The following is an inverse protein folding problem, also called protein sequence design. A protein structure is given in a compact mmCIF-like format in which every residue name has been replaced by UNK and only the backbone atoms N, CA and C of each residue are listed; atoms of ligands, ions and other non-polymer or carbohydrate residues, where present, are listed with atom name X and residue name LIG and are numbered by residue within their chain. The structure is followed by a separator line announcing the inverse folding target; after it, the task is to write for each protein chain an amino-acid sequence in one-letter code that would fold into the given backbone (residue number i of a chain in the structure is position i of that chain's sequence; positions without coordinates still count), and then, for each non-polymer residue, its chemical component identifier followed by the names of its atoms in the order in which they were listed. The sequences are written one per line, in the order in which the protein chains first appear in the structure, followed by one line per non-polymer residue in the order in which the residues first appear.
data_IF_839044124921
#
_entry.id   IF_839044124921
#
_cell.length_a   1.000
_cell.length_b   1.000
_cell.length_c   1.000
_cell.angle_alpha   90.00
_cell.angle_beta   90.00
_cell.angle_gamma   90.00
#
_symmetry.space_group_name_H-M   'P 1'
#
loop_
_entity.id
_entity.type
_entity.pdbx_description
1 polymer ?
#
# COMPACT_ATOMS: atom_id res chain seq x y z
N UNK A 1 94.69 -41.64 4.99
CA UNK A 1 93.99 -41.07 6.19
C UNK A 1 92.36 -42.00 6.78
N UNK A 2 92.50 -43.42 7.42
CA UNK A 2 92.39 -42.68 8.26
C UNK A 2 91.21 -41.98 8.67
N UNK A 3 89.95 -42.18 9.25
CA UNK A 3 89.36 -43.63 10.77
C UNK A 3 88.17 -44.21 10.34
N UNK A 4 88.07 -45.04 10.94
CA UNK A 4 86.79 -45.99 11.89
C UNK A 4 86.60 -44.90 13.03
N UNK A 5 85.53 -45.88 13.36
CA UNK A 5 84.76 -45.97 14.96
C UNK A 5 83.85 -44.87 14.91
N UNK A 6 82.45 -44.79 15.93
CA UNK A 6 82.31 -46.11 16.59
C UNK A 6 80.94 -46.13 16.24
N UNK A 7 80.08 -47.28 16.88
CA UNK A 7 78.82 -47.22 17.36
C UNK A 7 78.70 -46.56 19.05
N UNK A 8 77.10 -46.42 19.13
CA UNK A 8 77.26 -46.45 20.70
C UNK A 8 75.32 -46.18 20.49
N UNK A 9 74.81 -47.20 20.89
CA UNK A 9 73.50 -47.70 21.40
C UNK A 9 73.20 -46.67 22.82
N UNK A 10 71.90 -46.01 22.86
CA UNK A 10 71.00 -46.83 24.06
C UNK A 10 69.79 -45.93 23.97
N UNK A 11 68.94 -46.27 24.41
CA UNK A 11 68.00 -45.94 24.99
C UNK A 11 67.18 -44.20 25.33
N UNK A 12 65.99 -43.97 24.84
CA UNK A 12 65.55 -42.63 25.90
C UNK A 12 63.92 -43.13 25.38
N UNK A 13 63.32 -44.39 26.51
CA UNK A 13 62.26 -44.56 27.31
C UNK A 13 61.82 -42.75 27.72
N UNK A 14 60.69 -43.31 28.32
CA UNK A 14 59.65 -42.07 28.83
C UNK A 14 60.23 -40.38 28.75
N UNK A 15 59.27 -39.79 28.02
CA UNK A 15 57.96 -39.48 28.69
C UNK A 15 56.44 -39.19 28.05
N UNK A 16 55.72 -39.86 27.78
CA UNK A 16 54.29 -39.98 26.85
C UNK A 16 53.64 -39.04 28.35
N UNK A 17 53.88 -38.18 28.73
CA UNK A 17 52.42 -37.20 28.76
C UNK A 17 51.69 -37.54 28.90
N UNK A 18 50.47 -38.65 29.32
CA UNK A 18 49.48 -38.99 29.46
C UNK A 18 48.71 -37.60 29.56
N UNK A 19 48.61 -36.54 28.77
CA UNK A 19 47.24 -35.63 28.61
C UNK A 19 46.10 -36.60 29.80
N UNK A 20 45.65 -36.36 31.03
CA UNK A 20 44.14 -36.95 30.87
C UNK A 20 43.16 -36.41 29.96
N UNK A 21 42.89 -37.20 29.39
CA UNK A 21 41.95 -36.77 28.46
C UNK A 21 40.41 -36.42 29.42
N UNK A 22 40.11 -34.89 29.75
CA UNK A 22 39.23 -34.65 30.24
C UNK A 22 38.34 -35.07 29.75
N UNK A 23 37.03 -36.10 30.60
CA UNK A 23 35.50 -36.21 30.07
C UNK A 23 34.82 -35.21 28.96
N UNK A 24 35.57 -35.13 27.76
CA UNK A 24 34.88 -34.09 26.80
C UNK A 24 33.18 -34.33 27.15
N UNK A 25 32.77 -32.95 27.94
CA UNK A 25 31.62 -32.46 28.44
C UNK A 25 30.55 -33.05 26.74
N UNK A 26 29.18 -33.78 27.31
CA UNK A 26 28.41 -34.07 25.79
C UNK A 26 28.02 -33.02 25.29
N UNK A 27 28.47 -31.53 25.58
CA UNK A 27 28.64 -30.36 24.37
C UNK A 27 29.23 -29.92 23.82
N UNK A 28 30.71 -30.63 24.26
CA UNK A 28 31.91 -30.34 23.55
C UNK A 28 31.85 -31.91 22.42
N UNK A 29 31.54 -32.69 22.82
CA UNK A 29 31.07 -34.00 21.55
C UNK A 29 30.00 -33.46 20.79
N UNK A 30 28.46 -32.58 21.44
CA UNK A 30 27.69 -32.28 20.15
C UNK A 30 28.60 -31.34 19.63
N UNK A 31 29.09 -30.29 19.85
CA UNK A 31 30.29 -29.44 19.11
C UNK A 31 31.06 -29.89 18.39
N UNK A 32 31.81 -30.98 18.36
CA UNK A 32 32.79 -31.49 17.66
C UNK A 32 31.80 -32.53 16.80
N UNK A 33 30.10 -32.82 17.05
CA UNK A 33 29.90 -33.59 16.02
C UNK A 33 29.35 -33.04 14.76
N UNK A 34 28.79 -33.90 13.51
CA UNK A 34 28.71 -33.29 12.13
C UNK A 34 27.89 -32.82 12.04
N UNK A 35 26.67 -32.12 12.98
CA UNK A 35 25.56 -31.31 13.12
C UNK A 35 26.47 -30.09 13.47
N UNK A 36 27.18 -30.31 14.60
CA UNK A 36 27.61 -29.30 15.28
C UNK A 36 28.85 -28.17 14.60
N UNK A 37 29.38 -29.42 13.29
CA UNK A 37 30.39 -28.53 12.46
C UNK A 37 29.39 -27.77 11.39
N UNK A 38 28.50 -28.85 10.99
CA UNK A 38 27.46 -27.79 9.98
C UNK A 38 26.55 -27.00 10.35
N UNK A 39 26.13 -26.88 11.56
CA UNK A 39 26.06 -25.45 12.11
C UNK A 39 26.81 -24.45 12.29
N UNK A 40 28.04 -24.77 12.57
CA UNK A 40 29.19 -23.65 12.91
C UNK A 40 29.05 -23.04 11.00
N UNK A 41 29.44 -24.14 10.48
CA UNK A 41 29.93 -24.07 8.58
C UNK A 41 29.08 -23.14 8.35
N UNK A 42 27.44 -23.27 8.62
CA UNK A 42 26.34 -22.60 8.37
C UNK A 42 26.19 -20.95 8.82
N UNK A 43 26.40 -20.74 10.21
CA UNK A 43 26.30 -19.60 10.53
C UNK A 43 27.70 -18.72 10.60
N UNK A 44 29.04 -19.21 10.22
CA UNK A 44 30.44 -18.55 9.11
C UNK A 44 29.36 -17.84 7.40
N UNK A 45 28.98 -19.23 6.79
CA UNK A 45 28.28 -18.39 5.75
C UNK A 45 27.44 -17.26 5.88
N UNK A 46 26.56 -17.22 6.76
CA UNK A 46 25.58 -16.25 7.12
C UNK A 46 26.12 -15.22 7.47
N UNK A 47 27.50 -15.36 8.10
CA UNK A 47 28.46 -14.19 8.74
C UNK A 47 28.70 -13.43 7.77
N UNK A 48 29.25 -14.11 6.77
CA UNK A 48 30.36 -13.36 5.92
C UNK A 48 29.58 -12.96 4.71
N UNK A 49 28.26 -13.63 4.21
CA UNK A 49 26.93 -13.30 3.82
C UNK A 49 26.75 -11.79 4.20
N UNK A 50 26.31 -11.68 5.76
CA UNK A 50 26.33 -10.23 5.89
C UNK A 50 27.12 -9.29 5.86
N UNK A 51 28.19 -9.31 5.86
CA UNK A 51 29.46 -9.04 5.83
C UNK A 51 29.80 -8.33 3.86
N UNK A 52 29.33 -9.34 3.47
CA UNK A 52 29.40 -8.57 2.22
C UNK A 52 28.20 -7.75 1.79
N UNK A 53 27.06 -7.88 2.48
CA UNK A 53 26.21 -6.91 2.30
C UNK A 53 26.47 -5.79 2.20
N UNK A 54 27.29 -5.64 3.85
CA UNK A 54 27.65 -4.08 4.45
C UNK A 54 28.50 -3.54 3.19
N UNK A 55 29.73 -4.34 2.88
CA UNK A 55 30.47 -3.64 1.80
C UNK A 55 29.71 -3.44 0.72
N UNK A 56 28.78 -4.36 -0.03
CA UNK A 56 28.50 -3.82 -1.02
C UNK A 56 27.66 -2.83 -0.77
N UNK A 57 27.15 -2.66 0.01
CA UNK A 57 26.35 -1.42 0.95
C UNK A 57 27.08 -0.15 0.17
N UNK A 58 28.19 0.05 0.80
CA UNK A 58 29.83 1.09 1.01
C UNK A 58 29.73 1.02 -0.88
N UNK A 59 30.05 0.43 -1.22
CA UNK A 59 30.47 0.29 -2.81
C UNK A 59 29.63 0.46 -4.14
N UNK A 60 28.42 0.51 -3.60
CA UNK A 60 27.38 0.79 -4.38
C UNK A 60 25.93 1.67 -3.59
N UNK A 61 25.91 2.27 -3.29
CA UNK A 61 25.28 3.01 -2.68
C UNK A 61 24.17 3.72 -3.33
N UNK A 62 24.01 3.59 -4.43
CA UNK A 62 22.70 3.93 -5.30
C UNK A 62 21.66 2.85 -5.52
N UNK A 63 22.65 1.65 -5.70
CA UNK A 63 21.83 -0.22 -5.87
C UNK A 63 21.51 -0.35 -5.05
N UNK A 64 21.89 -0.24 -3.12
CA UNK A 64 21.67 -0.76 -2.30
C UNK A 64 20.20 0.30 -1.87
N UNK A 65 20.34 1.97 -1.50
CA UNK A 65 18.77 2.38 -1.38
C UNK A 65 17.85 1.82 -2.30
N UNK A 66 18.32 1.59 -3.58
CA UNK A 66 16.74 1.40 -4.62
C UNK A 66 16.22 -0.43 -4.09
N UNK A 67 17.38 -1.22 -3.43
CA UNK A 67 16.54 -2.33 -3.08
C UNK A 67 16.27 -2.42 -0.96
N UNK A 68 16.40 -1.34 -0.87
CA UNK A 68 16.33 -1.11 0.74
C UNK A 68 14.98 -0.23 0.35
N UNK A 69 15.09 0.46 -0.76
CA UNK A 69 13.43 1.04 -0.69
C UNK A 69 12.19 0.47 -1.12
N UNK A 70 12.92 -0.90 -1.97
CA UNK A 70 11.97 -2.08 -2.61
C UNK A 70 11.25 -2.79 -1.61
N UNK A 71 12.13 -3.14 -0.67
CA UNK A 71 12.32 -4.24 0.12
C UNK A 71 11.15 -3.39 1.57
N UNK A 72 11.39 -2.41 1.79
CA UNK A 72 10.77 -1.52 3.06
C UNK A 72 9.69 -1.28 2.31
N UNK A 73 9.49 -0.66 1.43
CA UNK A 73 8.05 -0.02 0.50
C UNK A 73 7.34 -1.29 0.76
N UNK A 74 7.65 -3.23 0.41
CA UNK A 74 6.95 -4.22 0.29
C UNK A 74 6.92 -4.69 1.44
N UNK A 75 7.82 -4.44 2.27
CA UNK A 75 6.97 -4.33 4.27
C UNK A 75 6.04 -3.90 4.43
N UNK A 76 6.59 -2.67 4.20
CA UNK A 76 5.20 -1.42 4.56
C UNK A 76 3.92 -1.60 3.87
N UNK A 77 4.23 -2.38 2.59
CA UNK A 77 2.81 -2.47 2.07
C UNK A 77 2.01 -3.75 2.72
N UNK A 78 3.19 -4.78 3.23
CA UNK A 78 2.30 -6.31 3.78
C UNK A 78 2.21 -5.90 5.00
N UNK A 79 2.34 -5.13 5.85
CA UNK A 79 1.26 -4.80 7.21
C UNK A 79 0.49 -3.40 6.93
N UNK A 80 0.18 -2.63 6.56
CA UNK A 80 -0.56 -1.91 5.95
C UNK A 80 -1.87 -2.26 5.11
N UNK A 81 -1.43 -3.50 4.79
CA UNK A 81 -2.60 -4.44 3.97
C UNK A 81 -4.16 -3.98 4.85
N UNK A 82 -4.96 -3.96 3.72
CA UNK A 82 -6.17 -3.73 4.52
C UNK A 82 -7.36 -4.80 4.26
N UNK A 83 -7.89 -5.50 5.47
CA UNK A 83 -8.41 -7.02 5.51
C UNK A 83 -9.90 -6.82 5.32
N UNK A 84 -10.67 -7.75 5.09
CA UNK A 84 -12.03 -8.01 4.65
C UNK A 84 -12.63 -7.08 5.89
N UNK A 85 -12.59 -6.93 7.27
CA UNK A 85 -13.25 -6.27 7.92
C UNK A 85 -13.27 -4.13 7.53
N UNK A 86 -11.96 -4.10 7.06
CA UNK A 86 -11.65 -2.57 6.78
C UNK A 86 -12.33 -2.37 5.48
N UNK A 87 -12.69 -3.58 4.81
CA UNK A 87 -13.71 -3.44 3.57
C UNK A 87 -15.01 -3.31 3.93
N UNK A 88 -15.71 -3.91 4.97
CA UNK A 88 -16.76 -4.15 5.17
C UNK A 88 -16.96 -2.49 5.80
N UNK A 89 -15.95 -1.73 7.12
CA UNK A 89 -16.38 -0.82 7.25
C UNK A 89 -16.45 0.64 6.59
N UNK A 90 -15.41 0.70 5.58
CA UNK A 90 -15.36 1.25 4.19
C UNK A 90 -16.57 1.41 3.77
N UNK A 91 -16.95 0.34 2.98
CA UNK A 91 -18.06 0.28 2.95
C UNK A 91 -19.56 0.68 3.22
N UNK A 92 -19.43 0.56 4.35
CA UNK A 92 -20.82 1.16 5.62
C UNK A 92 -20.17 2.32 5.59
N UNK A 93 -19.06 3.20 5.74
CA UNK A 93 -18.94 4.63 6.02
C UNK A 93 -19.22 5.14 4.76
N UNK A 94 -19.24 5.12 3.78
CA UNK A 94 -19.35 5.13 2.36
C UNK A 94 -20.71 5.61 2.45
N UNK A 95 -21.83 4.09 2.62
CA UNK A 95 -23.27 4.26 2.78
C UNK A 95 -23.57 5.34 3.20
N UNK A 96 -23.42 5.43 4.61
CA UNK A 96 -23.46 6.65 5.58
C UNK A 96 -23.67 8.20 5.42
N UNK A 97 -22.20 7.66 4.33
CA UNK A 97 -22.11 9.02 4.08
C UNK A 97 -23.15 9.86 2.91
N UNK A 98 -23.23 8.74 1.54
CA UNK A 98 -24.35 8.74 0.93
C UNK A 98 -25.95 8.99 1.51
N UNK A 99 -26.08 8.30 2.80
CA UNK A 99 -27.20 8.66 3.40
C UNK A 99 -27.82 9.95 3.85
N UNK A 100 -26.36 10.59 4.27
CA UNK A 100 -26.78 11.99 4.67
C UNK A 100 -27.51 13.26 3.41
N UNK A 101 -26.83 12.56 2.42
CA UNK A 101 -27.29 13.52 0.88
C UNK A 101 -28.98 13.19 0.14
N UNK A 102 -29.03 14.21 0.20
CA UNK A 102 -30.53 14.12 -0.94
C UNK A 102 -29.88 13.55 -2.17
N UNK A 103 -31.40 12.63 -2.67
CA UNK A 103 -31.10 12.10 -3.50
C UNK A 103 -30.90 12.88 -4.74
N UNK A 104 -30.83 14.27 -5.00
CA UNK A 104 -30.91 15.06 -6.09
C UNK A 104 -29.69 15.67 -6.34
N UNK A 105 -28.63 16.00 -5.46
CA UNK A 105 -27.28 16.25 -5.21
C UNK A 105 -26.29 15.08 -5.21
N UNK A 106 -26.46 13.69 -4.71
CA UNK A 106 -25.81 12.42 -4.92
C UNK A 106 -25.51 12.30 -6.28
N UNK A 107 -24.17 11.95 -6.48
CA UNK A 107 -23.33 11.31 -8.01
C UNK A 107 -24.01 10.18 -8.29
N UNK A 108 -24.98 9.44 -9.24
CA UNK A 108 -25.47 8.29 -9.71
C UNK A 108 -24.36 7.20 -9.57
N UNK A 109 -23.06 7.67 -9.99
CA UNK A 109 -21.75 6.82 -10.24
C UNK A 109 -21.54 6.19 -9.11
N UNK A 110 -21.26 7.02 -8.01
CA UNK A 110 -20.93 6.44 -6.60
C UNK A 110 -22.28 5.95 -5.79
N UNK A 111 -23.31 6.79 -6.13
CA UNK A 111 -25.03 5.50 -5.56
C UNK A 111 -24.61 3.99 -5.85
N UNK A 112 -24.87 4.29 -7.47
CA UNK A 112 -25.05 3.12 -7.70
C UNK A 112 -23.66 1.99 -7.76
N UNK A 113 -22.35 2.33 -7.64
CA UNK A 113 -21.55 1.54 -6.89
C UNK A 113 -21.44 0.95 -5.99
N UNK A 114 -21.89 1.88 -4.66
CA UNK A 114 -21.93 1.79 -3.04
C UNK A 114 -23.13 0.71 -3.11
N UNK A 115 -24.35 0.87 -3.69
CA UNK A 115 -25.59 0.35 -3.63
C UNK A 115 -25.39 -1.46 -4.41
N UNK A 116 -24.73 -1.48 -5.47
CA UNK A 116 -24.24 -2.89 -5.78
C UNK A 116 -23.62 -3.73 -5.02
N UNK A 117 -22.52 -3.36 -4.60
CA UNK A 117 -21.83 -3.64 -3.22
C UNK A 117 -22.24 -4.26 -2.18
N UNK A 118 -23.33 -3.43 -2.05
CA UNK A 118 -24.24 -3.48 -0.74
C UNK A 118 -25.06 -4.73 -0.91
N UNK A 119 -25.87 -4.97 -1.95
CA UNK A 119 -26.27 -6.21 -2.76
C UNK A 119 -25.59 -6.94 -3.01
N UNK A 120 -24.53 -6.87 -3.28
CA UNK A 120 -23.47 -8.20 -3.54
C UNK A 120 -23.42 -8.92 -1.86
N UNK A 121 -22.85 -8.06 -0.96
CA UNK A 121 -22.46 -8.16 0.49
C UNK A 121 -23.62 -8.84 0.90
N UNK A 122 -24.91 -8.42 1.15
CA UNK A 122 -26.18 -8.97 1.21
C UNK A 122 -26.31 -10.29 0.61
N UNK A 123 -26.31 -10.53 -0.62
CA UNK A 123 -26.20 -12.03 -1.33
C UNK A 123 -25.31 -12.70 -0.98
N UNK A 124 -24.40 -12.51 -0.30
CA UNK A 124 -23.11 -13.58 0.11
C UNK A 124 -22.05 -13.62 -0.83
N UNK A 125 -22.15 -13.12 -1.86
CA UNK A 125 -21.23 -12.95 -3.12
C UNK A 125 -19.85 -12.30 -3.01
N UNK A 126 -20.31 -11.84 -2.22
CA UNK A 126 -18.45 -10.48 -2.36
C UNK A 126 -17.80 -11.50 -1.42
N UNK A 127 -16.85 -11.79 -2.64
CA UNK A 127 -15.19 -12.37 -2.31
C UNK A 127 -14.26 -12.00 -1.69
N UNK A 128 -13.26 -11.75 -0.81
CA UNK A 128 -11.82 -11.38 -0.57
C UNK A 128 -10.91 -12.27 -1.12
N UNK A 129 -9.96 -11.64 -1.88
CA UNK A 129 -8.44 -12.47 -1.67
C UNK A 129 -7.27 -11.63 -1.28
N UNK A 130 -6.53 -12.01 -0.51
CA UNK A 130 -5.04 -11.73 0.05
C UNK A 130 -3.90 -12.17 -1.13
N UNK A 131 -3.52 -11.34 -1.73
CA UNK A 131 -2.34 -11.78 -2.39
C UNK A 131 -1.18 -11.57 -2.20
N UNK A 132 -1.03 -11.64 -1.07
CA UNK A 132 0.63 -10.90 -0.05
C UNK A 132 0.69 -9.49 0.20
N UNK A 133 0.99 -8.47 -1.08
CA UNK A 133 1.32 -7.09 -0.91
C UNK A 133 -0.29 -5.85 -1.11
N UNK A 134 -1.27 -6.64 -1.81
CA UNK A 134 -2.39 -6.68 -2.56
C UNK A 134 -3.56 -7.38 -2.22
N UNK A 135 -5.07 -6.25 -1.66
CA UNK A 135 -5.82 -7.36 -1.42
C UNK A 135 -6.62 -6.98 -2.68
N UNK A 136 -7.67 -7.98 -3.15
CA UNK A 136 -8.66 -8.03 -4.11
C UNK A 136 -10.12 -8.29 -3.83
N UNK A 137 -11.01 -7.29 -3.76
CA UNK A 137 -12.45 -8.11 -3.81
C UNK A 137 -12.95 -7.86 -4.91
N UNK A 138 -14.20 -9.21 -5.27
CA UNK A 138 -14.40 -9.69 -6.22
C UNK A 138 -15.41 -9.87 -5.98
N UNK A 139 -16.62 -10.45 -7.18
CA UNK A 139 -17.65 -11.27 -6.59
C UNK A 139 -17.69 -12.39 -7.24
N UNK A 140 -18.58 -13.43 -6.15
CA UNK A 140 -18.88 -14.80 -7.18
C UNK A 140 -20.17 -14.69 -7.48
N UNK A 141 -20.76 -16.32 -8.33
CA UNK A 141 -22.08 -16.05 -8.85
C UNK A 141 -22.80 -16.45 -7.73
N UNK A 142 -22.40 -17.35 -6.72
CA UNK A 142 -23.24 -17.70 -5.88
C UNK A 142 -22.69 -17.60 -4.31
N UNK A 143 -23.72 -17.69 -3.27
CA UNK A 143 -23.02 -18.00 -1.98
C UNK A 143 -22.15 -18.86 -1.21
N UNK A 144 -21.62 -19.26 -0.68
CA UNK A 144 -20.37 -20.04 -0.58
C UNK A 144 -21.40 -21.19 0.05
N UNK A 145 -22.33 -21.07 0.89
CA UNK A 145 -23.40 -22.06 1.91
C UNK A 145 -24.11 -21.99 0.61
N UNK A 146 -24.43 -21.85 -0.78
CA UNK A 146 -25.43 -22.33 -1.35
C UNK A 146 -24.91 -24.13 -2.13
N UNK A 147 -25.81 -24.67 -1.94
CA UNK A 147 -25.91 -26.18 -2.26
C UNK A 147 -26.40 -26.66 -3.47
N UNK A 148 -27.48 -25.71 -4.45
CA UNK A 148 -27.26 -25.71 -5.80
C UNK A 148 -26.55 -26.51 -6.83
N UNK A 149 -27.29 -27.41 -7.39
CA UNK A 149 -26.48 -28.26 -8.55
C UNK A 149 -25.19 -27.32 -9.04
N UNK A 150 -25.97 -25.91 -9.63
CA UNK A 150 -25.19 -25.20 -10.50
C UNK A 150 -24.05 -24.58 -9.67
N UNK A 151 -24.22 -24.09 -8.37
CA UNK A 151 -23.02 -23.91 -7.69
C UNK A 151 -21.89 -24.62 -7.04
N UNK A 152 -22.39 -26.21 -7.10
CA UNK A 152 -21.34 -26.81 -6.81
C UNK A 152 -20.44 -27.67 -7.98
N UNK A 153 -21.10 -27.23 -9.21
CA UNK A 153 -20.33 -27.89 -10.12
C UNK A 153 -19.07 -27.46 -10.85
N UNK A 154 -17.97 -27.91 -10.53
CA UNK A 154 -17.02 -27.58 -11.24
C UNK A 154 -17.03 -26.94 -12.62
N UNK A 155 -17.30 -27.85 -13.89
CA UNK A 155 -17.81 -27.65 -15.07
C UNK A 155 -18.55 -26.37 -15.41
N UNK A 156 -19.27 -25.99 -14.35
CA UNK A 156 -20.05 -24.55 -14.63
C UNK A 156 -19.52 -23.62 -13.69
N UNK A 157 -17.94 -23.61 -13.09
CA UNK A 157 -17.36 -22.78 -12.18
C UNK A 157 -16.86 -21.35 -13.66
N UNK A 158 -16.57 -20.24 -12.77
CA UNK A 158 -16.03 -19.50 -13.66
C UNK A 158 -14.46 -19.45 -13.69
N UNK A 159 -14.25 -19.49 -14.65
CA UNK A 159 -12.74 -19.82 -15.59
C UNK A 159 -11.95 -18.53 -15.01
N UNK A 160 -10.75 -19.01 -14.70
CA UNK A 160 -9.75 -17.95 -14.18
C UNK A 160 -9.84 -16.67 -14.92
N UNK A 161 -9.70 -16.65 -16.12
CA UNK A 161 -9.39 -15.60 -17.24
C UNK A 161 -10.59 -14.77 -17.46
N UNK A 162 -11.78 -14.85 -17.11
CA UNK A 162 -12.80 -14.28 -16.19
C UNK A 162 -13.16 -13.14 -14.90
N UNK A 163 -11.63 -13.62 -14.49
CA UNK A 163 -11.42 -12.91 -13.13
C UNK A 163 -11.64 -11.44 -12.88
N UNK A 164 -10.35 -11.05 -13.96
CA UNK A 164 -10.03 -9.64 -14.27
C UNK A 164 -11.94 -8.56 -14.36
N UNK A 165 -12.75 -9.07 -14.64
CA UNK A 165 -13.66 -8.47 -15.21
C UNK A 165 -15.14 -8.96 -14.02
N UNK A 166 -14.16 -9.86 -13.16
CA UNK A 166 -15.16 -9.21 -11.93
C UNK A 166 -14.65 -9.07 -10.11
N UNK A 167 -13.54 -8.16 -10.58
CA UNK A 167 -12.86 -7.54 -9.94
C UNK A 167 -13.30 -6.19 -9.60
N UNK A 168 -13.93 -5.84 -8.36
CA UNK A 168 -14.63 -4.80 -7.76
C UNK A 168 -14.26 -3.41 -7.10
N UNK A 169 -12.86 -4.00 -6.38
CA UNK A 169 -12.10 -3.11 -5.54
C UNK A 169 -10.65 -3.64 -5.22
N UNK A 170 -9.49 -3.19 -5.39
CA UNK A 170 -8.08 -3.14 -5.04
C UNK A 170 -7.91 -2.76 -3.68
N UNK A 171 -7.39 -2.99 -2.74
CA UNK A 171 -6.86 -2.58 -1.40
C UNK A 171 -5.44 -2.81 -1.40
N UNK A 172 -4.47 -2.25 -1.48
CA UNK A 172 -3.24 -1.60 -1.03
C UNK A 172 -3.10 -0.71 -0.24
N UNK A 173 -1.99 -0.51 0.37
CA UNK A 173 -1.28 0.79 1.33
C UNK A 173 -2.69 1.17 2.50
N UNK A 174 -3.51 0.47 2.73
CA UNK A 174 -4.25 0.30 3.86
C UNK A 174 -5.36 1.52 3.31
N UNK A 175 -5.64 1.06 2.00
CA UNK A 175 -6.92 1.86 1.37
C UNK A 175 -7.28 1.41 0.17
N UNK A 176 -8.76 1.31 -0.12
CA UNK A 176 -9.31 1.25 -0.95
C UNK A 176 -9.78 1.70 -2.08
N UNK A 177 -8.89 1.93 -3.06
CA UNK A 177 -9.12 2.73 -4.45
C UNK A 177 -9.77 2.90 -5.41
N UNK A 178 -10.58 2.00 -5.59
CA UNK A 178 -11.71 1.95 -6.63
C UNK A 178 -12.92 2.76 -5.77
N UNK A 179 -13.37 1.55 -4.42
CA UNK A 179 -14.40 2.81 -3.78
C UNK A 179 -13.88 4.05 -3.46
N UNK A 180 -13.00 4.54 -3.08
CA UNK A 180 -12.19 5.45 -2.99
C UNK A 180 -12.41 6.74 -3.56
N UNK A 181 -12.12 6.17 -5.06
CA UNK A 181 -11.70 7.05 -6.12
C UNK A 181 -12.89 7.52 -6.36
N UNK A 182 -14.20 6.27 -6.34
CA UNK A 182 -15.59 6.71 -6.73
C UNK A 182 -16.47 7.75 -5.91
N UNK A 183 -16.07 7.51 -4.49
CA UNK A 183 -16.51 8.26 -3.50
C UNK A 183 -15.39 9.58 -3.38
N UNK A 184 -14.81 10.40 -4.35
CA UNK A 184 -13.92 11.12 -4.28
C UNK A 184 -15.48 12.58 -4.23
N UNK A 185 -16.35 12.33 -5.33
CA UNK A 185 -16.94 13.48 -5.45
C UNK A 185 -18.42 12.78 -5.41
N UNK A 186 -18.83 12.59 -4.77
CA UNK A 186 -19.69 11.95 -4.39
C UNK A 186 -21.22 12.50 -3.95
N UNK A 187 -20.64 13.97 -3.59
CA UNK A 187 -22.44 14.96 -3.97
C UNK A 187 -21.87 16.27 -4.61
N UNK A 188 -21.38 15.74 -5.79
CA UNK A 188 -21.85 16.14 -7.49
C UNK A 188 -22.44 15.38 -8.37
N UNK A 189 -23.44 16.18 -8.25
CA UNK A 189 -24.69 15.61 -9.53
C UNK A 189 -24.42 15.57 -10.65
N UNK A 190 -23.25 15.21 -11.74
CA UNK A 190 -23.29 15.89 -13.06
C UNK A 190 -24.48 15.29 -14.03
N UNK A 191 -25.49 14.75 -13.70
CA UNK A 191 -26.85 14.70 -14.19
C UNK A 191 -27.50 16.57 -14.71
N UNK A 192 -27.38 17.26 -13.18
CA UNK A 192 -27.70 18.51 -12.96
C UNK A 192 -27.73 19.57 -14.05
N UNK A 193 -25.74 19.57 -14.64
CA UNK A 193 -25.02 20.24 -15.55
C UNK A 193 -25.21 20.09 -16.37
N UNK A 194 -25.70 19.04 -17.22
CA UNK A 194 -25.44 18.47 -18.25
C UNK A 194 -25.53 19.87 -19.46
N UNK A 195 -26.87 20.50 -18.58
CA UNK A 195 -27.26 21.21 -19.97
C UNK A 195 -27.30 22.73 -19.89
N UNK A 196 -26.25 22.53 -18.89
CA UNK A 196 -25.47 24.28 -18.99
C UNK A 196 -24.32 23.88 -20.20
N UNK A 197 -23.90 25.44 -20.84
CA UNK A 197 -22.28 25.24 -21.97
C UNK A 197 -21.30 24.50 -21.20
N UNK A 198 -20.81 24.24 -22.37
CA UNK A 198 -19.11 23.06 -22.05
C UNK A 198 -18.23 24.21 -21.13
N UNK A 199 -17.93 25.20 -21.30
CA UNK A 199 -17.21 26.17 -20.45
C UNK A 199 -18.05 26.18 -18.72
N UNK A 200 -19.27 25.69 -18.64
CA UNK A 200 -19.61 26.34 -17.04
C UNK A 200 -19.88 25.14 -16.87
N UNK A 201 -19.56 23.76 -17.12
CA UNK A 201 -19.75 22.05 -17.29
C UNK A 201 -18.47 21.79 -16.10
N UNK A 202 -17.46 22.61 -15.92
CA UNK A 202 -15.79 22.80 -15.40
C UNK A 202 -16.39 22.30 -14.04
N UNK A 203 -16.05 21.40 -13.08
CA UNK A 203 -16.52 21.64 -11.37
C UNK A 203 -15.08 21.58 -10.51
N UNK A 204 -14.45 22.17 -11.08
CA UNK A 204 -12.91 21.86 -10.71
C UNK A 204 -13.11 22.53 -8.77
N UNK A 205 -12.72 22.72 -8.04
CA UNK A 205 -12.75 23.43 -7.10
C UNK A 205 -11.67 24.48 -6.80
N UNK A 206 -12.34 25.60 -6.39
CA UNK A 206 -11.28 27.00 -6.52
C UNK A 206 -10.31 26.56 -5.86
N UNK A 207 -9.23 27.61 -6.58
CA UNK A 207 -7.60 27.31 -5.57
C UNK A 207 -8.29 28.81 -4.68
N UNK A 208 -7.22 29.04 -3.23
CA UNK A 208 -7.65 29.86 -2.42
C UNK A 208 -6.97 31.05 -3.07
N UNK A 209 -6.34 31.84 -4.04
CA UNK A 209 -6.05 32.66 -4.34
C UNK A 209 -7.07 33.33 -5.28
N UNK A 210 -8.39 32.66 -6.08
CA UNK A 210 -9.59 32.43 -6.90
C UNK A 210 -10.78 33.31 -5.89
N UNK A 211 -10.28 32.62 -4.07
CA UNK A 211 -11.58 32.62 -3.35
C UNK A 211 -11.13 33.87 -3.24
N UNK A 212 -9.78 34.50 -2.93
CA UNK A 212 -9.23 35.76 -2.05
C UNK A 212 -9.46 36.73 -2.80
N UNK A 213 -9.64 36.41 -4.31
CA UNK A 213 -9.64 37.38 -5.43
C UNK A 213 -11.55 37.66 -5.53
N UNK A 214 -12.22 36.88 -6.11
CA UNK A 214 -13.92 36.75 -5.42
C UNK A 214 -14.16 37.48 -4.04
N UNK A 215 -13.85 37.19 -3.22
CA UNK A 215 -13.80 38.06 -1.97
C UNK A 215 -13.29 39.25 -1.54
N UNK A 216 -12.49 39.64 -2.37
CA UNK A 216 -12.08 41.33 -2.48
C UNK A 216 -12.87 41.99 -3.52
N UNK A 217 -13.08 41.49 -4.79
CA UNK A 217 -13.76 41.73 -5.86
C UNK A 217 -15.92 41.85 -5.12
N UNK A 218 -16.13 41.36 -4.39
CA UNK A 218 -17.23 41.37 -3.92
C UNK A 218 -17.44 42.86 -2.68
N UNK A 219 -15.95 42.91 -1.89
CA UNK A 219 -16.23 43.78 -1.06
C UNK A 219 -16.02 45.23 -1.73
N UNK A 220 -14.96 45.30 -2.80
CA UNK A 220 -15.18 46.37 -3.40
C UNK A 220 -16.66 46.96 -4.52
N UNK A 221 -17.65 45.74 -4.58
CA UNK A 221 -18.64 45.85 -4.69
C UNK A 221 -19.82 46.50 -4.06
N UNK A 222 -19.31 47.10 -2.92
CA UNK A 222 -20.26 48.00 -1.76
C UNK A 222 -19.19 48.97 -1.91
N UNK A 223 -18.39 49.39 -2.59
CA UNK A 223 -17.89 51.05 -1.97
C UNK A 223 -18.96 51.92 -3.13
N UNK A 224 -19.02 52.92 -2.28
CA UNK A 224 -19.62 54.53 -2.81
C UNK A 224 -19.41 54.98 -3.81
N UNK A 225 -19.84 55.04 -4.92
CA UNK A 225 -19.71 55.58 -6.43
C UNK A 225 -19.48 57.09 -6.18
N UNK A 226 -18.21 57.65 -6.50
CA UNK A 226 -17.84 58.49 -6.43
C UNK A 226 -18.72 59.98 -7.75
N UNK A 227 -19.52 61.03 -7.59
CA UNK A 227 -20.52 61.72 -8.49
C UNK A 227 -19.14 62.64 -9.08
N UNK A 228 -18.57 62.70 -9.92
CA UNK A 228 -17.54 63.72 -10.24
C UNK A 228 -18.39 64.81 -10.81
N UNK A 229 -19.33 64.28 -11.82
CA UNK A 229 -20.24 65.01 -13.07
C UNK A 229 -21.23 66.12 -12.25
N UNK A 230 -21.43 66.14 -10.96
CA UNK A 230 -22.29 67.31 -10.30
C UNK A 230 -21.44 69.11 -10.51
N UNK A 231 -19.93 69.00 -10.42
CA UNK A 231 -19.25 69.68 -10.36
C UNK A 231 -19.19 71.01 -11.37
N UNK A 232 -19.44 70.15 -12.48
CA UNK A 232 -19.24 70.82 -13.96
C UNK A 232 -20.71 71.73 -14.90
N UNK A 233 -21.98 71.08 -13.83
CA UNK A 233 -23.14 72.03 -14.27
C UNK A 233 -23.26 73.07 -13.94
N UNK A 234 -22.81 73.39 -12.73
CA UNK A 234 -22.72 74.56 -11.60
C UNK A 234 -22.23 75.70 -11.75
N UNK A 235 -20.60 75.18 -12.30
CA UNK A 235 -19.96 76.40 -13.46
C UNK A 235 -20.34 76.67 -14.49
N UNK A 236 -21.58 76.53 -15.17
CA UNK A 236 -21.46 77.06 -16.48
C UNK A 236 -22.69 77.68 -16.02
N UNK A 237 -23.43 77.78 -15.12
CA UNK A 237 -24.79 78.71 -14.86
C UNK A 237 -24.45 80.19 -13.95
N UNK A 238 -22.88 79.60 -13.45
CA UNK A 238 -22.22 81.12 -13.07
C UNK A 238 -22.02 82.11 -13.39
N UNK A 239 -21.98 81.92 -14.74
CA UNK A 239 -21.03 83.04 -15.67
C UNK A 239 -22.30 83.35 -16.76
N UNK A 240 -23.37 84.35 -16.08
CA UNK A 240 -24.36 84.97 -16.95
C UNK A 240 -24.84 86.03 -16.53
#
# INVERSE_FOLDING_TARGET
MASLRSARRMFCAAAQTGAVSVPAGRWEKLKTSKAGVWCRSLLSDYREACREVVVGAWERPLKTSVYMTLLGGAWACFHTKPGRSSFESTLLDCSNQLCLLSPWIRSSTSDGHVQSLIKLRNEGRLRYASLGLVCVVYHADYDPDNMLYEAQCSTLSTPWRELPHRVLDIGFTGRWWILGSKMKDYDINEEEFKHLPAHMQETSPPSTEEVERNERLHKESWLALTVEDAVDSEESHAKT
#
